data_IF_995470745383
#
_entry.id   IF_995470745383
#
_cell.length_a   1.000
_cell.length_b   1.000
_cell.length_c   1.000
_cell.angle_alpha   90.00
_cell.angle_beta   90.00
_cell.angle_gamma   90.00
#
_symmetry.space_group_name_H-M   'P 1'
#
loop_
_entity.id
_entity.type
_entity.pdbx_description
1 polymer ?
#
# COMPACT_ATOMS: atom_id res chain seq x y z
N UNK A 1 -27.23 -13.63 -78.64
CA UNK A 1 -28.26 -13.49 -77.41
C UNK A 1 -26.90 -13.99 -76.12
N UNK A 2 -26.52 -13.40 -75.52
CA UNK A 2 -25.58 -12.89 -74.46
C UNK A 2 -26.47 -13.61 -73.30
N UNK A 3 -26.16 -14.71 -72.64
CA UNK A 3 -27.14 -14.94 -71.19
C UNK A 3 -26.07 -14.71 -70.23
N UNK A 4 -26.76 -13.03 -69.00
CA UNK A 4 -26.01 -13.17 -68.18
C UNK A 4 -25.90 -14.41 -67.05
N UNK A 5 -24.73 -13.98 -66.91
CA UNK A 5 -24.12 -15.28 -65.93
C UNK A 5 -24.47 -15.09 -64.64
N UNK A 6 -24.49 -15.94 -63.80
CA UNK A 6 -24.90 -16.14 -62.21
C UNK A 6 -24.33 -15.26 -61.08
N UNK A 7 -24.93 -14.48 -60.77
CA UNK A 7 -23.93 -13.73 -59.18
C UNK A 7 -24.28 -14.90 -57.97
N UNK A 8 -24.10 -16.12 -58.10
CA UNK A 8 -24.15 -16.52 -56.91
C UNK A 8 -22.81 -16.82 -55.61
N UNK A 9 -21.84 -16.91 -57.05
CA UNK A 9 -20.19 -17.17 -56.00
C UNK A 9 -19.85 -16.11 -54.95
N UNK A 10 -19.96 -14.82 -55.31
CA UNK A 10 -19.85 -13.61 -54.37
C UNK A 10 -20.55 -13.09 -53.40
N UNK A 11 -21.64 -14.11 -52.89
CA UNK A 11 -22.26 -13.65 -51.87
C UNK A 11 -22.12 -14.67 -50.33
N UNK A 12 -21.69 -15.89 -50.94
CA UNK A 12 -21.16 -16.99 -49.84
C UNK A 12 -19.78 -16.73 -49.44
N UNK A 13 -18.87 -15.84 -50.33
CA UNK A 13 -17.53 -16.19 -49.89
C UNK A 13 -17.23 -14.90 -49.13
N UNK A 14 -18.55 -13.94 -49.30
CA UNK A 14 -18.15 -12.95 -48.20
C UNK A 14 -19.11 -12.85 -47.17
N UNK A 15 -20.30 -13.77 -47.14
CA UNK A 15 -20.79 -13.98 -46.11
C UNK A 15 -19.64 -15.06 -44.99
N UNK A 16 -18.90 -15.79 -45.37
CA UNK A 16 -17.82 -16.93 -44.55
C UNK A 16 -16.65 -15.94 -44.28
N UNK A 17 -16.14 -15.24 -44.91
CA UNK A 17 -15.58 -14.04 -44.86
C UNK A 17 -16.06 -13.07 -43.48
N UNK A 18 -17.32 -13.07 -43.52
CA UNK A 18 -17.54 -12.02 -42.55
C UNK A 18 -17.76 -12.31 -41.30
N UNK A 19 -18.41 -13.44 -41.18
CA UNK A 19 -18.88 -14.88 -39.88
C UNK A 19 -17.36 -15.21 -39.40
N UNK A 20 -16.60 -15.21 -40.00
CA UNK A 20 -15.10 -15.52 -39.45
C UNK A 20 -14.07 -14.04 -39.02
N UNK A 21 -14.83 -13.01 -39.41
CA UNK A 21 -14.35 -11.68 -38.95
C UNK A 21 -15.26 -11.38 -37.62
N UNK A 22 -16.25 -11.66 -37.76
CA UNK A 22 -17.47 -11.47 -36.77
C UNK A 22 -16.67 -12.31 -35.43
N UNK A 23 -16.48 -13.70 -35.71
CA UNK A 23 -15.96 -14.67 -34.27
C UNK A 23 -14.88 -14.02 -33.89
N UNK A 24 -13.63 -13.80 -35.20
CA UNK A 24 -12.56 -13.51 -34.34
C UNK A 24 -12.44 -11.69 -33.63
N UNK A 25 -13.31 -10.77 -33.72
CA UNK A 25 -13.49 -9.78 -33.36
C UNK A 25 -14.25 -10.37 -31.49
N UNK A 26 -15.53 -11.05 -31.80
CA UNK A 26 -15.73 -11.53 -30.31
C UNK A 26 -14.81 -12.41 -29.54
N UNK A 27 -13.82 -13.18 -29.93
CA UNK A 27 -12.74 -13.66 -29.29
C UNK A 27 -11.96 -12.73 -28.57
N UNK A 28 -11.17 -11.67 -29.77
CA UNK A 28 -10.00 -10.42 -29.07
C UNK A 28 -11.12 -9.85 -28.04
N UNK A 29 -12.20 -9.35 -28.14
CA UNK A 29 -12.84 -8.42 -27.19
C UNK A 29 -12.96 -8.79 -26.17
N UNK A 30 -12.94 -10.91 -25.76
CA UNK A 30 -13.78 -11.63 -24.46
C UNK A 30 -12.13 -11.18 -23.87
N UNK A 31 -11.34 -11.80 -24.93
CA UNK A 31 -9.68 -12.03 -24.11
C UNK A 31 -9.25 -10.56 -23.86
N UNK A 32 -9.55 -9.51 -24.40
CA UNK A 32 -8.95 -8.00 -23.97
C UNK A 32 -10.30 -7.79 -22.54
N UNK A 33 -10.99 -8.31 -22.40
CA UNK A 33 -11.85 -7.93 -21.12
C UNK A 33 -11.31 -8.77 -20.14
N UNK A 34 -11.17 -9.93 -20.33
CA UNK A 34 -10.60 -10.69 -19.33
C UNK A 34 -9.38 -10.46 -18.89
N UNK A 35 -7.93 -10.03 -19.61
CA UNK A 35 -6.79 -9.64 -19.50
C UNK A 35 -6.82 -8.27 -18.95
N UNK A 36 -7.68 -7.44 -19.26
CA UNK A 36 -7.78 -6.06 -18.88
C UNK A 36 -8.34 -5.45 -17.71
N UNK A 37 -9.60 -6.67 -17.25
CA UNK A 37 -10.14 -6.71 -16.37
C UNK A 37 -9.09 -7.46 -15.16
N UNK A 38 -8.65 -8.51 -15.30
CA UNK A 38 -7.89 -9.33 -14.63
C UNK A 38 -6.36 -8.42 -13.92
N UNK A 39 -5.91 -7.62 -15.15
CA UNK A 39 -4.77 -6.33 -15.12
C UNK A 39 -5.14 -5.17 -14.17
N UNK A 40 -6.26 -4.77 -13.99
CA UNK A 40 -7.24 -3.41 -13.33
C UNK A 40 -7.20 -3.90 -12.06
N UNK A 41 -8.26 -4.79 -12.07
CA UNK A 41 -8.58 -5.91 -10.34
C UNK A 41 -7.64 -5.39 -9.47
N UNK A 42 -6.64 -5.45 -9.12
CA UNK A 42 -5.43 -5.32 -7.71
C UNK A 42 -5.35 -3.40 -7.88
N UNK A 43 -5.49 -3.00 -8.64
CA UNK A 43 -5.14 -1.44 -8.58
C UNK A 43 -6.59 -0.68 -7.88
N UNK A 44 -7.98 -1.76 -8.23
CA UNK A 44 -8.64 -0.95 -7.50
C UNK A 44 -8.98 -1.79 -6.17
N UNK A 45 -8.15 -2.93 -5.59
CA UNK A 45 -8.44 -3.09 -4.52
C UNK A 45 -7.84 -2.47 -3.24
N UNK A 46 -9.01 -1.79 -3.06
CA UNK A 46 -8.64 -0.50 -1.58
C UNK A 46 -7.84 -1.38 -0.66
N UNK A 47 -7.23 -1.36 -0.03
CA UNK A 47 -6.47 -2.01 1.37
C UNK A 47 -7.57 -0.91 2.28
N UNK A 48 -8.39 -2.21 2.71
CA UNK A 48 -8.91 -1.90 4.39
C UNK A 48 -8.15 -1.48 4.87
N UNK A 49 -8.32 -0.41 5.56
CA UNK A 49 -7.24 0.35 6.74
C UNK A 49 -8.16 -0.71 8.39
N UNK A 50 -7.86 -1.71 8.96
CA UNK A 50 -8.15 -2.06 9.87
C UNK A 50 -7.37 -1.13 10.89
N UNK A 51 -7.90 -1.38 12.42
CA UNK A 51 -7.59 -1.18 13.57
C UNK A 51 -7.25 -2.45 14.65
N UNK A 52 -5.59 -2.38 14.42
CA UNK A 52 -4.77 -3.32 14.95
C UNK A 52 -4.27 -2.97 16.64
N UNK A 53 -4.33 -3.82 17.50
CA UNK A 53 -3.35 -3.62 18.57
C UNK A 53 -1.91 -3.39 18.42
N UNK A 54 -1.63 -2.70 19.09
CA UNK A 54 0.01 -2.45 19.18
C UNK A 54 0.60 -2.39 20.10
N UNK A 55 0.03 -2.04 21.76
CA UNK A 55 0.81 -2.54 22.85
C UNK A 55 -0.14 -1.86 23.98
N UNK A 56 -0.08 -2.03 24.94
CA UNK A 56 -0.78 -1.43 26.35
C UNK A 56 -0.21 -0.15 26.65
N UNK A 57 -0.65 0.47 27.11
CA UNK A 57 -0.65 1.83 27.76
C UNK A 57 0.29 1.72 28.66
N UNK A 58 0.32 0.61 29.52
CA UNK A 58 0.91 0.47 30.86
C UNK A 58 2.70 0.23 29.83
N UNK A 59 2.96 -0.62 29.51
CA UNK A 59 4.32 -0.63 28.55
C UNK A 59 4.99 0.19 27.56
N UNK A 60 4.44 1.58 27.54
CA UNK A 60 4.52 2.70 27.31
C UNK A 60 5.72 3.54 28.22
N UNK A 61 7.16 3.91 27.80
CA UNK A 61 7.72 4.90 28.56
C UNK A 61 7.34 6.12 28.73
N UNK A 62 7.23 6.89 29.81
CA UNK A 62 6.17 8.22 30.49
C UNK A 62 7.13 9.29 29.17
N UNK A 63 8.37 9.22 29.01
CA UNK A 63 9.35 10.62 28.58
C UNK A 63 9.93 10.24 27.22
N UNK A 64 9.72 8.97 26.82
CA UNK A 64 10.63 8.33 25.67
C UNK A 64 9.65 7.74 24.61
N UNK A 65 9.78 7.87 23.12
CA UNK A 65 8.97 7.06 22.27
C UNK A 65 9.41 5.77 22.50
N UNK A 66 8.43 4.82 22.90
CA UNK A 66 8.75 2.99 22.55
C UNK A 66 8.62 2.38 20.98
N UNK A 67 9.52 1.85 20.81
CA UNK A 67 9.67 0.97 19.81
C UNK A 67 8.50 0.29 19.94
N UNK A 68 7.83 -0.25 19.07
CA UNK A 68 6.39 -1.47 18.90
C UNK A 68 7.03 -1.97 17.53
N UNK A 69 6.95 -3.45 17.63
CA UNK A 69 6.79 -4.24 16.17
C UNK A 69 5.93 -4.65 16.09
N UNK A 70 4.85 -4.48 15.01
CA UNK A 70 3.50 -4.50 14.41
C UNK A 70 3.63 -5.75 13.69
N UNK A 71 2.63 -6.89 13.88
CA UNK A 71 2.86 -7.52 12.30
C UNK A 71 1.66 -7.48 12.01
N UNK A 72 1.56 -7.51 10.92
CA UNK A 72 0.46 -6.98 9.15
C UNK A 72 0.74 -8.28 9.11
N UNK A 73 -0.65 -8.85 8.79
CA UNK A 73 -1.04 -9.99 7.81
C UNK A 73 -1.85 -9.48 6.85
N UNK A 74 -0.76 -9.23 5.60
CA UNK A 74 -1.05 -8.33 4.25
C UNK A 74 -1.50 -10.59 3.27
N UNK A 75 -2.39 -9.91 2.95
CA UNK A 75 -2.94 -11.34 1.53
C UNK A 75 -1.93 -10.62 0.30
N UNK A 76 -1.13 -11.51 -0.57
CA UNK A 76 -0.69 -11.13 -1.80
C UNK A 76 -1.10 -12.22 -2.34
N UNK A 77 -2.20 -12.42 -3.50
CA UNK A 77 -2.69 -13.35 -4.14
C UNK A 77 -2.77 -14.08 -3.34
N UNK A 78 -2.39 -15.22 -3.58
CA UNK A 78 -2.90 -16.87 -2.42
C UNK A 78 -1.85 -17.18 -1.19
N UNK A 79 -1.05 -15.68 -0.94
CA UNK A 79 -0.19 -15.95 0.40
C UNK A 79 -0.88 -15.04 0.80
N UNK A 80 -0.63 -15.18 2.68
CA UNK A 80 -0.45 -14.61 3.34
C UNK A 80 1.09 -13.99 3.73
N UNK A 81 1.54 -12.77 3.74
CA UNK A 81 3.19 -12.33 3.66
C UNK A 81 2.55 -11.59 5.40
N UNK A 82 3.55 -12.05 6.30
CA UNK A 82 3.77 -11.51 7.60
C UNK A 82 5.06 -9.90 7.09
N UNK A 83 4.11 -8.42 7.35
CA UNK A 83 5.26 -7.62 7.52
C UNK A 83 5.54 -7.32 9.04
N UNK A 84 6.53 -7.20 8.87
CA UNK A 84 7.11 -6.67 10.23
C UNK A 84 7.50 -5.37 10.11
N UNK A 85 6.58 -4.39 10.76
CA UNK A 85 6.74 -2.90 11.02
C UNK A 85 7.36 -2.24 12.18
N UNK A 86 8.23 -1.42 12.35
CA UNK A 86 8.24 -1.03 13.89
C UNK A 86 7.68 0.70 13.74
N UNK A 87 7.03 1.15 14.89
CA UNK A 87 6.72 2.15 14.57
C UNK A 87 7.15 2.61 16.18
N UNK A 88 7.10 4.04 16.38
CA UNK A 88 7.04 4.39 17.80
C UNK A 88 5.78 4.51 18.21
N UNK A 89 5.45 4.42 19.55
CA UNK A 89 4.57 5.09 20.48
C UNK A 89 4.82 6.09 21.50
N UNK A 90 4.46 6.69 21.22
CA UNK A 90 4.59 8.12 22.20
C UNK A 90 3.45 8.54 23.01
N UNK A 91 3.99 8.71 24.77
CA UNK A 91 2.55 9.12 25.16
C UNK A 91 3.02 10.94 25.41
N UNK A 92 1.58 10.86 24.91
CA UNK A 92 1.21 12.58 24.88
C UNK A 92 0.54 13.20 26.24
N UNK A 93 0.51 14.39 26.95
CA UNK A 93 -0.10 14.97 27.47
C UNK A 93 -1.46 14.71 27.80
N UNK A 94 -2.52 14.19 28.99
CA UNK A 94 -3.75 14.23 28.60
C UNK A 94 -4.01 13.12 28.32
N UNK A 95 -3.30 11.81 28.19
CA UNK A 95 -3.32 11.12 27.70
C UNK A 95 -3.78 10.07 26.37
N UNK A 96 -3.09 11.10 25.58
CA UNK A 96 -3.08 11.12 23.74
C UNK A 96 -1.87 10.14 23.59
N UNK A 97 -1.85 9.60 22.39
CA UNK A 97 -0.62 8.85 21.91
C UNK A 97 -0.40 9.51 20.31
N UNK A 98 1.11 9.70 20.75
CA UNK A 98 1.25 9.69 18.38
C UNK A 98 2.28 8.48 18.21
N UNK A 99 2.14 7.73 17.33
CA UNK A 99 2.63 6.85 16.74
C UNK A 99 2.93 7.22 15.25
N UNK A 100 4.29 7.09 15.28
CA UNK A 100 5.03 7.21 14.32
C UNK A 100 6.23 6.15 13.40
N UNK A 101 6.08 5.88 12.15
CA UNK A 101 6.65 5.15 11.55
C UNK A 101 8.49 5.08 11.41
N UNK A 102 8.68 4.32 11.57
CA UNK A 102 10.41 4.00 11.68
C UNK A 102 11.15 4.38 10.29
N UNK A 103 10.29 4.42 9.32
CA UNK A 103 11.07 4.49 8.13
C UNK A 103 11.22 5.96 7.72
N UNK A 104 12.15 6.36 7.10
CA UNK A 104 13.11 7.69 7.20
C UNK A 104 12.68 7.97 5.65
N UNK A 105 12.37 8.87 5.26
CA UNK A 105 11.21 9.41 4.35
C UNK A 105 12.45 9.81 3.18
N UNK A 106 13.65 9.70 3.39
CA UNK A 106 14.64 9.70 2.20
C UNK A 106 14.49 8.50 1.47
N UNK A 107 15.18 7.77 1.67
CA UNK A 107 15.29 5.85 0.75
C UNK A 107 14.93 4.61 2.33
N UNK A 108 14.16 5.25 2.74
CA UNK A 108 13.05 3.58 3.80
C UNK A 108 14.07 3.42 4.75
N UNK A 109 15.35 3.68 5.16
CA UNK A 109 16.04 3.23 5.89
C UNK A 109 15.30 3.50 6.84
N UNK A 110 15.63 2.33 8.56
CA UNK A 110 15.27 2.42 9.38
C UNK A 110 15.70 3.42 10.49
N UNK A 111 14.86 4.56 10.67
CA UNK A 111 15.34 5.63 12.23
C UNK A 111 15.10 4.72 13.35
N UNK A 112 16.42 5.52 14.00
CA UNK A 112 16.66 5.04 15.88
C UNK A 112 16.03 6.32 16.20
N UNK A 113 15.78 5.69 17.37
CA UNK A 113 15.56 6.92 18.79
C UNK A 113 16.91 7.17 19.31
N UNK A 114 17.19 8.08 19.55
CA UNK A 114 18.80 8.81 20.49
C UNK A 114 18.17 9.05 21.85
N UNK A 115 17.93 8.98 22.78
CA UNK A 115 17.10 9.25 24.29
C UNK A 115 18.80 10.07 24.97
N UNK A 116 19.82 10.46 24.53
CA UNK A 116 20.61 11.21 24.56
C UNK A 116 20.54 12.42 23.92
N UNK A 117 20.40 12.61 23.08
CA UNK A 117 20.02 13.63 21.73
C UNK A 117 18.32 14.14 21.98
N UNK A 118 17.70 13.38 22.53
CA UNK A 118 16.24 12.68 22.08
C UNK A 118 15.96 13.39 20.50
N UNK A 119 15.97 12.80 19.34
CA UNK A 119 16.54 13.34 18.12
C UNK A 119 15.98 11.57 17.46
N UNK A 120 15.24 11.24 16.49
CA UNK A 120 15.40 10.16 15.69
C UNK A 120 16.58 10.64 14.28
N UNK A 121 17.46 9.43 14.43
CA UNK A 121 18.32 9.39 13.44
C UNK A 121 17.86 8.27 12.49
N UNK A 122 18.52 8.74 11.28
CA UNK A 122 18.74 7.69 10.15
C UNK A 122 20.14 7.17 10.15
N UNK A 123 20.70 5.92 10.40
CA UNK A 123 21.79 5.87 9.96
C UNK A 123 22.33 5.44 8.53
N UNK A 124 21.82 5.49 7.17
CA UNK A 124 22.22 5.67 6.29
C UNK A 124 22.86 6.99 5.54
N UNK A 125 22.10 8.15 5.79
CA UNK A 125 22.55 9.24 5.04
C UNK A 125 22.79 10.27 5.99
N UNK A 126 22.62 10.13 7.70
CA UNK A 126 22.41 11.16 8.49
C UNK A 126 21.24 11.73 8.44
N UNK A 127 20.15 11.62 8.34
CA UNK A 127 18.68 12.12 8.40
C UNK A 127 18.25 12.42 10.00
N UNK A 128 18.35 13.68 10.57
CA UNK A 128 17.67 13.98 12.20
C UNK A 128 16.04 14.46 12.29
N UNK A 129 15.25 13.67 13.13
CA UNK A 129 14.13 14.08 13.14
C UNK A 129 13.91 14.69 14.87
N UNK A 130 13.46 15.16 14.64
CA UNK A 130 12.87 15.64 16.60
C UNK A 130 11.75 14.34 16.63
N UNK A 131 11.91 14.71 18.26
CA UNK A 131 10.91 13.70 18.69
C UNK A 131 8.95 13.62 18.24
N UNK A 132 9.22 14.65 17.82
CA UNK A 132 7.88 15.50 16.59
C UNK A 132 7.29 14.20 15.39
N UNK A 133 8.74 13.70 15.13
CA UNK A 133 8.78 13.34 13.51
C UNK A 133 9.58 14.36 12.81
N UNK A 134 9.53 15.43 13.03
CA UNK A 134 9.62 16.98 12.14
C UNK A 134 11.24 17.14 11.73
N UNK A 135 11.45 17.08 10.18
CA UNK A 135 12.97 17.00 9.66
C UNK A 135 13.54 18.21 10.19
N UNK A 136 15.16 17.77 11.14
CA UNK A 136 15.90 18.64 11.70
C UNK A 136 17.06 19.24 10.71
N UNK A 137 17.50 18.13 9.99
CA UNK A 137 18.51 18.17 9.34
C UNK A 137 18.51 16.95 8.44
N UNK A 138 19.83 17.08 7.02
CA UNK A 138 20.13 15.88 6.36
C UNK A 138 19.15 15.65 5.30
N UNK A 139 19.12 14.67 4.43
CA UNK A 139 18.63 14.47 2.93
C UNK A 139 16.79 14.63 2.95
N UNK A 140 16.01 13.66 4.29
CA UNK A 140 15.14 13.50 4.24
C UNK A 140 13.66 14.66 3.76
N UNK A 141 13.01 14.66 2.60
CA UNK A 141 12.73 15.26 2.10
C UNK A 141 11.36 15.75 2.93
N UNK A 142 10.86 15.04 3.62
CA UNK A 142 9.16 15.07 4.99
C UNK A 142 9.53 14.57 6.04
N UNK A 143 8.91 14.60 7.41
CA UNK A 143 8.20 14.65 8.57
C UNK A 143 8.37 12.76 8.38
N UNK A 144 8.70 12.18 9.69
CA UNK A 144 8.78 10.63 9.68
C UNK A 144 6.85 10.48 9.84
N UNK A 145 6.13 9.44 9.47
CA UNK A 145 4.76 9.09 8.49
C UNK A 145 4.14 9.36 10.42
N UNK A 146 3.20 10.18 10.01
CA UNK A 146 2.53 9.45 11.49
C UNK A 146 1.03 8.88 11.13
N UNK A 147 1.05 7.61 11.92
CA UNK A 147 -0.07 6.69 11.71
C UNK A 147 -1.21 6.85 12.90
N UNK A 148 -2.60 6.73 12.38
CA UNK A 148 -3.43 6.93 12.77
C UNK A 148 -3.68 6.28 14.26
N UNK A 149 -3.56 6.56 15.44
CA UNK A 149 -3.65 5.99 16.46
C UNK A 149 -4.80 6.66 17.42
N UNK A 150 -4.98 5.80 18.59
CA UNK A 150 -5.77 5.96 19.62
C UNK A 150 -5.86 4.98 20.75
N UNK A 151 -6.05 5.64 21.65
CA UNK A 151 -6.54 4.81 23.29
C UNK A 151 -7.60 3.89 23.59
N UNK A 152 -7.82 2.91 23.65
CA UNK A 152 -9.05 2.06 23.75
C UNK A 152 -8.33 1.03 24.89
N UNK A 153 -9.83 1.44 25.80
CA UNK A 153 -9.49 1.16 27.19
C UNK A 153 -7.89 0.90 27.64
N UNK A 154 -7.05 -0.41 28.10
CA UNK A 154 -5.73 -0.21 28.33
C UNK A 154 -4.69 -0.16 27.20
N UNK A 155 -5.01 -0.20 26.19
CA UNK A 155 -4.45 -0.51 24.62
C UNK A 155 -4.05 0.47 23.63
N UNK A 156 -3.14 0.71 23.27
CA UNK A 156 -2.95 1.08 21.99
C UNK A 156 -3.33 0.71 20.46
N UNK A 157 -4.19 1.26 19.96
CA UNK A 157 -4.85 0.79 19.12
C UNK A 157 -4.20 1.83 17.51
N UNK A 158 -3.58 1.24 16.51
CA UNK A 158 -3.46 1.61 15.18
C UNK A 158 -3.96 1.46 14.04
N UNK A 159 -4.44 2.14 13.21
CA UNK A 159 -4.81 1.54 11.65
C UNK A 159 -3.78 2.12 10.62
N UNK A 160 -3.95 0.47 10.34
CA UNK A 160 -2.75 -0.14 9.19
C UNK A 160 -3.91 -1.02 8.18
#
# INVERSE_FOLDING_TARGET
MITPGAPAARGRRTFLSSLVVSIQAAIGAAVAFVVGGAGLAPSFAAHRKSWQRATAVADLASDAPTPITLRLIRQDGYRQVVERRVVYVQRLDGGAVRVLDSTCTHLGCRTRYDAGSKHFLCPCHGGVYDVDGTVLDGPPPAPLRSIEARVDGDDVVVQV
#
